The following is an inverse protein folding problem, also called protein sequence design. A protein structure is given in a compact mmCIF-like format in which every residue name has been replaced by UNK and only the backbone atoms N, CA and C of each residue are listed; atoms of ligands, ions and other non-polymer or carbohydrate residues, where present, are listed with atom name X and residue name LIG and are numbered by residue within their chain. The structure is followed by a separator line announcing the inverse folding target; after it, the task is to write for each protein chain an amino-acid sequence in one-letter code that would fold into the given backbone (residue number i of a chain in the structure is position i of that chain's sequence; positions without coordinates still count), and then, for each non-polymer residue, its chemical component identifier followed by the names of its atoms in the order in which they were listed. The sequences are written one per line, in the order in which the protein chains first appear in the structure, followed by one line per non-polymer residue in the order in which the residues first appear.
data_IF_111385807217
#
_entry.id   IF_111385807217
#
_cell.length_a   1.000
_cell.length_b   1.000
_cell.length_c   1.000
_cell.angle_alpha   90.00
_cell.angle_beta   90.00
_cell.angle_gamma   90.00
#
_symmetry.space_group_name_H-M   'P 1'
#
loop_
_entity.id
_entity.type
_entity.pdbx_description
1 polymer ?
#
# COMPACT_ATOMS: atom_id res chain seq x y z
N UNK A 1 -23.04 -0.81 2.80
CA UNK A 1 -23.32 -1.28 1.45
C UNK A 1 -22.07 -1.56 1.36
N UNK A 2 -21.20 -0.50 1.58
CA UNK A 2 -19.63 -1.18 1.45
C UNK A 2 -19.28 -2.63 1.45
N UNK A 3 -19.56 -3.19 2.46
CA UNK A 3 -19.29 -4.34 3.21
C UNK A 3 -19.78 -5.63 2.41
N UNK A 4 -21.10 -5.17 1.67
CA UNK A 4 -21.39 -5.87 0.74
C UNK A 4 -20.32 -6.75 -0.66
N UNK A 5 -19.84 -5.50 -0.95
CA UNK A 5 -19.18 -5.55 -2.14
C UNK A 5 -17.88 -6.26 -1.96
N UNK A 6 -17.58 -6.46 -1.10
CA UNK A 6 -16.12 -7.52 -0.88
C UNK A 6 -16.12 -8.62 -1.52
N UNK A 7 -15.94 -8.95 -1.85
CA UNK A 7 -15.67 -10.63 -2.53
C UNK A 7 -14.11 -11.12 -1.99
N UNK A 8 -14.39 -12.45 -1.48
CA UNK A 8 -12.72 -13.22 -1.09
C UNK A 8 -12.57 -14.28 -2.28
N UNK A 9 -11.10 -14.54 -2.15
CA UNK A 9 -10.20 -13.74 -1.18
C UNK A 9 -9.88 -12.66 -1.20
N UNK A 10 -9.82 -11.54 -0.54
CA UNK A 10 -9.14 -10.23 -0.12
C UNK A 10 -8.25 -9.72 -0.07
N UNK A 11 -7.61 -8.84 -0.80
CA UNK A 11 -5.97 -8.32 -1.19
C UNK A 11 -6.03 -7.12 -0.43
N UNK A 12 -5.59 -6.75 0.62
CA UNK A 12 -5.30 -5.26 0.75
C UNK A 12 -3.81 -5.01 0.95
N UNK A 13 -3.82 -4.13 -0.44
CA UNK A 13 -2.78 -3.29 -0.58
C UNK A 13 -2.11 -2.17 -0.75
N UNK A 14 -0.69 -2.08 -0.46
CA UNK A 14 -0.33 -0.43 -0.35
C UNK A 14 1.10 -0.64 -0.81
N UNK A 15 1.27 0.67 -1.27
CA UNK A 15 2.89 0.83 -1.51
C UNK A 15 3.60 1.79 -1.10
N UNK A 16 4.82 2.26 -1.42
CA UNK A 16 5.59 3.03 -0.85
C UNK A 16 6.38 3.41 -2.02
N UNK A 17 6.65 4.85 -2.50
CA UNK A 17 7.24 5.15 -3.95
C UNK A 17 8.65 6.15 -3.29
N UNK A 18 9.71 6.21 -4.36
CA UNK A 18 10.37 7.38 -4.22
C UNK A 18 10.31 8.18 -5.34
N UNK A 19 10.70 9.32 -5.71
CA UNK A 19 10.63 10.17 -6.51
C UNK A 19 12.01 11.12 -6.31
N UNK A 20 12.54 11.70 -7.48
CA UNK A 20 14.04 12.26 -7.14
C UNK A 20 13.23 13.86 -8.71
N UNK A 21 14.27 14.59 -8.81
CA UNK A 21 14.06 15.67 -9.57
C UNK A 21 14.95 15.43 -10.48
N UNK A 22 15.90 14.51 -10.67
CA UNK A 22 17.08 14.06 -11.87
C UNK A 22 16.47 12.39 -11.67
N UNK A 23 15.98 12.21 -12.96
CA UNK A 23 15.31 10.60 -13.06
C UNK A 23 16.40 9.27 -12.78
N UNK A 24 16.13 8.48 -11.71
CA UNK A 24 16.89 7.92 -11.69
C UNK A 24 17.01 6.45 -12.59
N UNK A 25 16.02 6.24 -13.25
CA UNK A 25 15.66 5.14 -14.26
C UNK A 25 15.29 5.84 -15.63
N UNK A 26 15.64 4.71 -16.68
CA UNK A 26 15.31 5.26 -17.87
C UNK A 26 13.62 4.85 -17.88
N UNK A 27 13.27 6.05 -18.98
CA UNK A 27 11.66 6.01 -18.97
C UNK A 27 10.92 6.69 -18.19
N UNK A 28 11.57 7.11 -16.94
CA UNK A 28 11.24 7.98 -16.06
C UNK A 28 11.31 9.54 -16.02
N UNK A 29 10.51 10.60 -15.32
CA UNK A 29 10.42 11.92 -15.53
C UNK A 29 10.28 12.04 -14.10
N UNK A 30 11.25 13.44 -13.99
CA UNK A 30 11.18 14.06 -13.11
C UNK A 30 10.32 14.26 -11.79
N UNK A 31 10.33 13.90 -10.56
CA UNK A 31 9.22 13.82 -9.68
C UNK A 31 8.49 12.86 -10.23
N UNK A 32 8.52 11.86 -10.85
CA UNK A 32 7.71 10.38 -10.87
C UNK A 32 7.77 9.83 -9.76
N UNK A 33 7.20 9.37 -9.30
CA UNK A 33 6.80 8.52 -8.04
C UNK A 33 6.68 7.03 -8.39
N UNK A 34 8.01 6.16 -8.20
CA UNK A 34 8.27 4.67 -8.67
C UNK A 34 7.93 3.94 -7.60
N UNK A 35 7.31 2.91 -7.91
CA UNK A 35 7.00 2.45 -6.44
C UNK A 35 8.28 1.54 -6.16
N UNK A 36 9.06 1.15 -4.68
CA UNK A 36 9.82 0.30 -4.77
C UNK A 36 9.46 -0.46 -3.23
N UNK A 37 8.30 -0.42 -3.02
CA UNK A 37 7.74 -1.30 -1.98
C UNK A 37 6.22 -1.70 -2.52
N UNK A 38 5.97 -2.96 -1.81
CA UNK A 38 4.54 -3.32 -1.61
C UNK A 38 4.55 -3.92 -0.15
N UNK A 39 3.17 -3.51 0.35
CA UNK A 39 3.00 -4.82 1.17
C UNK A 39 1.12 -5.49 0.57
N UNK A 40 1.28 -6.90 0.82
CA UNK A 40 -0.31 -6.99 0.91
C UNK A 40 -0.79 -8.17 1.87
N UNK A 41 -1.88 -7.89 2.23
CA UNK A 41 -2.65 -8.89 2.99
C UNK A 41 -3.47 -9.75 2.66
N UNK A 42 -3.68 -10.72 2.62
CA UNK A 42 -4.64 -11.86 1.97
C UNK A 42 -5.52 -12.42 2.81
N UNK A 43 -6.72 -12.15 2.99
CA UNK A 43 -7.89 -12.84 3.66
C UNK A 43 -8.46 -13.75 2.73
N UNK A 44 -8.29 -14.93 2.89
CA UNK A 44 -8.84 -15.98 2.28
C UNK A 44 -10.60 -16.18 2.11
N UNK A 45 -11.29 -15.90 3.31
CA UNK A 45 -12.10 -16.00 3.54
C UNK A 45 -13.01 -14.92 4.90
N UNK A 46 -13.98 -14.41 4.82
CA UNK A 46 -14.35 -13.90 6.03
C UNK A 46 -14.34 -14.10 7.29
N UNK A 47 -13.27 -13.49 8.13
CA UNK A 47 -12.99 -13.65 9.27
C UNK A 47 -11.58 -14.53 9.59
N UNK A 48 -11.31 -15.22 8.58
CA UNK A 48 -10.26 -15.33 8.75
C UNK A 48 -8.19 -14.95 8.64
N UNK A 49 -7.79 -15.37 9.54
CA UNK A 49 -6.23 -14.95 9.57
C UNK A 49 -5.57 -14.42 8.44
N UNK A 50 -5.41 -13.01 8.22
CA UNK A 50 -4.78 -12.59 6.90
C UNK A 50 -2.84 -13.04 7.17
N UNK A 51 -2.68 -13.54 5.90
CA UNK A 51 -1.40 -14.03 5.01
C UNK A 51 -1.01 -12.47 4.68
N UNK A 52 0.07 -12.21 5.45
CA UNK A 52 1.17 -11.18 4.57
C UNK A 52 1.90 -11.42 3.67
N UNK A 53 2.37 -10.87 2.60
CA UNK A 53 3.82 -10.59 1.70
C UNK A 53 3.82 -9.22 1.54
N UNK A 54 4.99 -9.88 1.19
CA UNK A 54 6.09 -7.83 0.88
C UNK A 54 7.08 -7.77 0.25
N UNK A 55 6.95 -6.80 -0.91
CA UNK A 55 8.56 -6.47 -1.49
C UNK A 55 8.90 -5.47 -0.98
N UNK A 56 10.14 -5.25 -0.80
CA UNK A 56 11.16 -4.07 -0.56
C UNK A 56 12.38 -4.37 -2.28
N UNK A 57 12.61 -3.35 -2.58
CA UNK A 57 13.58 -3.41 -3.83
C UNK A 57 14.95 -3.05 -3.14
N UNK A 58 15.85 -4.35 -3.97
CA UNK A 58 17.39 -4.38 -3.12
C UNK A 58 18.25 -3.69 -4.52
N UNK A 59 19.25 -3.00 -4.01
CA UNK A 59 20.47 -2.81 -4.50
C UNK A 59 19.23 -1.53 -5.41
N UNK A 60 20.07 -0.53 -6.89
CA UNK A 60 20.32 1.01 -7.73
C UNK A 60 19.29 0.59 -8.24
N UNK A 61 19.19 -0.69 -8.85
CA UNK A 61 18.57 -0.88 -10.45
C UNK A 61 16.96 -0.82 -10.48
N UNK A 62 16.42 -0.38 -11.78
CA UNK A 62 14.76 -0.13 -11.63
C UNK A 62 13.55 -1.11 -11.14
N UNK A 63 13.23 -0.80 -9.60
CA UNK A 63 12.64 -1.32 -8.93
C UNK A 63 11.10 -1.95 -10.06
N UNK A 64 10.68 -1.37 -10.58
CA UNK A 64 9.77 -1.56 -11.61
C UNK A 64 9.16 -3.21 -12.21
N UNK A 65 9.96 -3.54 -13.05
CA UNK A 65 9.69 -5.13 -13.01
C UNK A 65 9.82 -5.99 -12.73
N UNK A 66 10.82 -6.11 -11.00
CA UNK A 66 10.55 -7.02 -9.94
C UNK A 66 9.58 -6.59 -9.42
N UNK A 67 8.96 -5.72 -9.16
CA UNK A 67 7.58 -5.13 -8.28
C UNK A 67 6.67 -5.60 -9.19
N UNK A 68 6.24 -5.08 -10.07
CA UNK A 68 5.18 -5.71 -11.27
C UNK A 68 5.06 -7.40 -11.16
N UNK A 69 6.56 -7.69 -11.20
CA UNK A 69 6.34 -9.39 -11.56
C UNK A 69 6.09 -10.36 -10.13
N UNK A 70 6.76 -9.65 -9.04
CA UNK A 70 5.65 -10.43 -7.42
C UNK A 70 4.65 -10.20 -7.55
N UNK A 71 4.09 -8.93 -7.81
CA UNK A 71 3.14 -8.66 -7.23
C UNK A 71 1.74 -9.04 -7.85
N UNK A 72 2.09 -10.02 -9.09
CA UNK A 72 1.15 -10.11 -10.23
C UNK A 72 0.89 -11.55 -9.39
N UNK A 73 2.38 -12.12 -9.45
CA UNK A 73 2.33 -13.81 -8.77
C UNK A 73 1.58 -13.80 -7.83
N UNK A 74 1.52 -12.87 -6.61
CA UNK A 74 0.50 -13.22 -6.10
C UNK A 74 -0.63 -12.82 -5.65
N UNK A 75 -1.40 -11.64 -6.42
CA UNK A 75 -2.22 -11.53 -6.49
C UNK A 75 -3.24 -12.13 -7.47
N UNK A 76 -4.19 -13.22 -7.57
CA UNK A 76 -4.84 -14.01 -7.94
C UNK A 76 -5.97 -13.38 -9.10
N UNK A 77 -6.65 -14.02 -9.38
CA UNK A 77 -7.70 -13.53 -10.83
C UNK A 77 -9.13 -13.19 -9.95
N UNK A 78 -9.45 -13.49 -8.85
CA UNK A 78 -10.88 -13.25 -8.10
C UNK A 78 -10.23 -13.01 -6.75
N UNK A 79 -11.77 -12.07 -6.63
CA UNK A 79 -11.64 -11.68 -5.08
C UNK A 79 -11.53 -9.97 -5.22
N UNK A 80 -11.74 -9.50 -4.10
CA UNK A 80 -11.76 -7.98 -4.11
C UNK A 80 -9.45 -7.35 -4.05
N UNK A 81 -9.41 -6.05 -4.71
CA UNK A 81 -8.40 -5.93 -3.93
C UNK A 81 -8.74 -5.12 -3.04
N UNK A 82 -8.33 -4.54 -2.28
CA UNK A 82 -8.22 -2.89 -1.30
C UNK A 82 -7.45 -2.71 -1.16
N UNK A 83 -7.65 -1.11 -1.23
CA UNK A 83 -6.76 -0.08 -1.06
C UNK A 83 -7.35 1.23 -0.04
N UNK A 84 -6.12 1.83 0.40
CA UNK A 84 -6.65 3.25 1.09
C UNK A 84 -6.49 4.40 0.85
N UNK A 85 -7.18 4.90 -0.12
CA UNK A 85 -7.22 6.01 -1.09
C UNK A 85 -6.84 5.58 -2.38
N UNK A 86 -7.41 4.46 -3.09
CA UNK A 86 -6.85 3.35 -4.10
C UNK A 86 -6.65 3.77 -5.54
N UNK A 87 -6.77 4.91 -5.56
CA UNK A 87 -6.67 5.94 -7.04
C UNK A 87 -4.99 6.60 -7.20
N UNK A 88 -4.34 6.00 -5.64
CA UNK A 88 -3.01 6.30 -5.55
C UNK A 88 -2.42 5.23 -6.22
N UNK A 89 -2.82 3.42 -5.68
CA UNK A 89 -1.85 2.32 -5.98
C UNK A 89 -2.43 2.30 -7.60
N UNK A 90 -3.70 2.69 -7.95
CA UNK A 90 -4.13 2.54 -9.67
C UNK A 90 -3.23 2.87 -10.43
N UNK A 91 -2.88 4.38 -10.21
CA UNK A 91 -2.34 5.33 -10.73
C UNK A 91 -0.59 4.55 -11.06
N UNK A 92 0.14 4.24 -9.58
CA UNK A 92 1.40 3.61 -9.93
C UNK A 92 1.25 2.13 -10.32
N UNK A 93 -0.03 1.36 -10.82
CA UNK A 93 0.33 0.62 -11.44
C UNK A 93 -0.21 0.63 -13.11
N UNK A 94 -0.68 1.41 -13.40
CA UNK A 94 -1.01 2.40 -14.49
C UNK A 94 0.29 2.45 -15.44
N UNK A 95 0.89 3.83 -13.97
CA UNK A 95 2.42 3.95 -14.82
C UNK A 95 3.58 3.09 -14.79
N UNK A 96 3.82 2.26 -14.18
CA UNK A 96 4.37 1.25 -14.43
C UNK A 96 4.05 -0.26 -15.68
N UNK A 97 2.88 -0.20 -15.63
CA UNK A 97 2.35 -0.67 -17.09
C UNK A 97 2.30 0.08 -18.67
N UNK A 98 2.74 1.20 -18.33
CA UNK A 98 3.10 2.29 -19.57
C UNK A 98 4.50 1.87 -19.74
N UNK A 99 5.46 1.65 -18.69
CA UNK A 99 6.97 1.50 -18.65
C UNK A 99 7.06 0.07 -19.20
N UNK A 100 5.94 -0.96 -18.86
CA UNK A 100 6.04 -2.47 -19.07
C UNK A 100 5.15 -3.00 -19.81
N UNK A 101 4.42 -2.74 -21.05
CA UNK A 101 2.80 -2.74 -21.40
C UNK A 101 2.53 -4.55 -21.62
N UNK A 102 3.32 -5.25 -21.02
CA UNK A 102 3.46 -6.74 -21.40
C UNK A 102 2.14 -7.02 -19.68
N UNK A 103 2.08 -5.99 -18.99
CA UNK A 103 1.46 -6.09 -17.41
C UNK A 103 -0.08 -4.91 -17.88
N UNK A 104 -0.35 -4.37 -18.62
CA UNK A 104 -1.59 -3.40 -18.69
C UNK A 104 -3.19 -4.03 -18.96
N UNK A 105 -3.02 -5.51 -19.31
CA UNK A 105 -4.30 -6.47 -19.13
C UNK A 105 -4.62 -6.40 -17.74
N UNK A 106 -3.72 -7.14 -17.31
CA UNK A 106 -3.45 -7.67 -15.70
C UNK A 106 -3.39 -6.40 -15.08
N UNK A 107 -3.09 -5.14 -15.07
CA UNK A 107 -3.57 -3.78 -14.43
C UNK A 107 -5.24 -3.59 -14.81
N UNK A 108 -5.57 -3.96 -15.74
CA UNK A 108 -7.22 -3.12 -15.92
C UNK A 108 -7.87 -4.50 -14.99
N UNK A 109 -7.21 -5.69 -15.40
CA UNK A 109 -7.74 -6.35 -13.95
C UNK A 109 -8.17 -6.43 -12.86
N UNK A 110 -7.16 -6.10 -12.13
CA UNK A 110 -7.00 -5.06 -11.20
C UNK A 110 -7.82 -4.14 -10.45
N UNK A 111 -7.71 -2.98 -11.59
CA UNK A 111 -9.01 -1.91 -11.33
C UNK A 111 -10.06 -2.21 -11.30
N UNK A 112 -10.66 -3.25 -12.09
CA UNK A 112 -12.25 -3.55 -12.43
C UNK A 112 -12.40 -4.37 -10.73
N UNK A 113 -12.18 -4.75 -10.05
CA UNK A 113 -12.22 -5.43 -8.48
C UNK A 113 -11.89 -4.35 -6.75
N UNK A 114 -11.15 -3.58 -8.30
CA UNK A 114 -10.58 -2.56 -6.59
C UNK A 114 -11.15 -1.86 -5.90
N UNK A 115 -11.54 -2.09 -4.60
CA UNK A 115 -12.66 -1.27 -3.43
C UNK A 115 -11.29 0.29 -3.04
N UNK A 116 -12.39 1.24 -2.60
CA UNK A 116 -11.59 2.18 -2.07
C UNK A 116 -12.09 2.06 -0.53
N UNK A 117 -10.92 1.59 0.87
CA UNK A 117 -11.53 1.45 2.00
C UNK A 117 -11.63 3.05 2.29
N UNK A 118 -10.75 4.11 2.00
CA UNK A 118 -11.38 5.28 2.30
C UNK A 118 -12.64 5.99 2.06
N UNK A 119 -13.92 5.40 1.24
CA UNK A 119 -14.96 5.90 0.88
C UNK A 119 -16.45 6.00 2.35
N UNK A 120 -16.01 5.06 3.21
CA UNK A 120 -16.83 4.93 4.12
C UNK A 120 -16.18 6.34 5.03
N UNK A 121 -15.48 6.62 5.09
CA UNK A 121 -14.81 7.66 6.23
C UNK A 121 -14.75 8.48 5.59
N UNK A 122 -14.59 9.30 4.41
CA UNK A 122 -14.52 10.40 3.42
C UNK A 122 -16.37 10.41 3.25
N UNK A 123 -17.01 9.99 2.77
CA UNK A 123 -18.55 10.17 2.88
C UNK A 123 -19.59 9.84 3.89
N UNK A 124 -18.77 10.00 5.25
CA UNK A 124 -19.32 10.03 6.03
C UNK A 124 -20.02 8.86 6.64
N UNK A 125 -19.97 7.53 6.07
CA UNK A 125 -20.61 6.48 7.00
C UNK A 125 -20.66 5.85 8.11
N UNK A 126 -18.87 6.37 8.35
CA UNK A 126 -18.63 6.14 9.56
C UNK A 126 -17.97 6.89 10.40
N UNK A 127 -17.70 8.08 10.97
CA UNK A 127 -17.39 8.84 11.42
C UNK A 127 -17.10 8.52 13.82
N UNK A 128 -16.00 9.18 14.29
CA UNK A 128 -15.75 8.92 15.43
C UNK A 128 -14.97 10.54 15.18
N UNK A 129 -15.23 11.40 16.89
CA UNK A 129 -15.11 12.36 17.12
C UNK A 129 -13.29 12.30 17.35
N UNK A 130 -12.84 11.98 17.64
CA UNK A 130 -11.05 11.59 17.95
C UNK A 130 -10.53 11.35 16.59
N UNK A 131 -11.11 11.34 15.29
CA UNK A 131 -10.51 11.70 13.87
C UNK A 131 -10.23 13.16 13.67
N UNK A 132 -11.10 13.89 14.24
CA UNK A 132 -10.45 14.90 14.40
C UNK A 132 -10.66 16.16 12.91
N UNK A 133 -11.66 15.52 11.98
CA UNK A 133 -12.48 15.75 10.44
C UNK A 133 -11.75 14.54 9.74
N UNK A 134 -10.14 13.89 10.05
CA UNK A 134 -9.53 13.57 9.11
C UNK A 134 -10.09 12.30 8.92
N UNK A 135 -10.43 11.67 7.18
CA UNK A 135 -10.18 10.36 7.43
C UNK A 135 -9.21 9.89 6.51
N UNK A 136 -8.02 10.51 6.94
CA UNK A 136 -6.44 9.65 6.97
C UNK A 136 -6.53 8.12 7.60
N UNK A 137 -5.56 7.26 6.85
CA UNK A 137 -5.66 5.79 8.09
C UNK A 137 -5.44 5.90 9.22
N UNK A 138 -4.46 7.00 9.29
CA UNK A 138 -3.55 7.05 10.35
C UNK A 138 -4.17 7.81 11.77
N UNK A 139 -5.76 8.79 11.21
CA UNK A 139 -6.46 9.25 12.45
C UNK A 139 -7.73 8.05 12.31
N UNK A 140 -7.93 7.17 11.53
CA UNK A 140 -9.40 6.28 11.39
C UNK A 140 -9.09 5.24 12.34
N UNK A 141 -7.81 4.28 12.32
CA UNK A 141 -7.23 3.19 13.23
C UNK A 141 -7.57 2.87 13.94
N UNK A 142 -6.38 3.75 14.61
CA UNK A 142 -6.51 4.49 16.53
C UNK A 142 -8.13 4.37 16.79
N UNK A 143 -9.14 4.66 16.20
CA UNK A 143 -10.19 4.69 16.62
C UNK A 143 -10.91 4.03 16.41
N UNK A 144 -10.76 2.68 15.99
CA UNK A 144 -11.74 1.38 15.72
C UNK A 144 -10.56 0.25 16.24
N UNK A 145 -9.39 0.36 16.53
CA UNK A 145 -8.49 -0.84 16.93
C UNK A 145 -7.77 0.14 18.45
N UNK A 146 -6.67 -0.73 18.64
CA UNK A 146 -5.51 -0.23 19.68
C UNK A 146 -4.79 -0.02 18.30
N UNK A 147 -4.47 0.01 17.53
CA UNK A 147 -3.49 0.15 16.84
C UNK A 147 -3.10 1.53 16.34
N UNK A 148 -1.83 2.50 16.56
CA UNK A 148 -1.33 3.72 15.81
C UNK A 148 0.15 3.69 15.24
N UNK A 149 0.40 4.76 14.78
CA UNK A 149 1.85 4.79 14.16
C UNK A 149 2.67 5.55 14.94
N UNK A 150 1.93 6.23 16.46
CA UNK A 150 3.17 7.14 17.20
C UNK A 150 4.13 6.40 17.36
N UNK A 151 4.25 5.27 17.41
CA UNK A 151 5.64 4.44 18.10
C UNK A 151 6.67 4.24 17.02
N UNK A 152 6.47 4.30 16.00
CA UNK A 152 6.78 4.45 14.20
C UNK A 152 7.91 5.14 14.06
N UNK A 153 9.18 4.65 13.85
CA UNK A 153 10.13 5.80 13.23
C UNK A 153 10.11 6.03 12.08
N UNK A 154 9.51 5.17 11.29
CA UNK A 154 9.06 5.73 9.89
C UNK A 154 7.26 5.86 10.04
N UNK A 155 6.95 6.72 10.07
CA UNK A 155 5.70 6.59 9.95
C UNK A 155 4.75 7.76 9.08
N UNK A 156 5.55 8.07 8.14
CA UNK A 156 4.68 8.47 6.94
C UNK A 156 5.58 8.58 5.56
N UNK A 157 4.86 8.31 4.73
CA UNK A 157 5.38 8.27 3.09
C UNK A 157 6.22 8.68 2.83
N UNK A 158 6.93 10.42 2.94
CA UNK A 158 7.34 11.12 2.68
C UNK A 158 8.98 10.23 3.73
N UNK A 159 8.82 10.47 5.39
CA UNK A 159 9.78 9.74 5.63
C UNK A 159 10.56 8.30 5.24
N UNK A 160 9.79 7.54 4.50
CA UNK A 160 9.60 6.19 4.29
C UNK A 160 10.32 6.20 2.57
N UNK A 161 9.67 7.10 2.01
CA UNK A 161 10.80 7.61 0.44
C UNK A 161 12.16 8.29 1.16
N UNK A 162 12.05 8.99 1.59
CA UNK A 162 13.38 9.75 2.09
C UNK A 162 14.47 8.64 2.76
N UNK A 163 14.18 7.87 3.74
CA UNK A 163 14.99 6.83 4.27
C UNK A 163 15.49 5.73 3.00
N UNK A 164 14.63 5.52 2.43
CA UNK A 164 14.82 4.35 1.57
C UNK A 164 15.74 5.44 0.32
N UNK A 165 15.78 6.34 -0.05
CA UNK A 165 16.51 6.72 -0.94
C UNK A 165 17.86 6.98 -0.56
N UNK A 166 17.84 7.65 0.77
CA UNK A 166 19.71 7.68 1.45
C UNK A 166 20.17 6.50 1.61
N UNK A 167 19.68 5.06 2.11
CA UNK A 167 20.18 4.14 2.42
C UNK A 167 20.03 3.15 0.95
N UNK A 168 19.66 3.44 -0.47
CA UNK A 168 19.79 3.01 -0.94
C UNK A 168 20.99 3.45 -2.25
N UNK A 169 20.62 4.90 -2.38
CA UNK A 169 21.12 5.58 -3.23
C UNK A 169 22.20 6.65 -2.86
N UNK A 170 22.52 6.65 -1.72
CA UNK A 170 24.05 7.38 -1.13
C UNK A 170 24.81 6.41 -0.75
N UNK A 171 26.11 7.15 -0.16
CA UNK A 171 26.74 6.77 0.67
C UNK A 171 26.74 6.62 2.07
N UNK A 172 25.86 7.47 2.72
CA UNK A 172 25.13 7.18 3.78
C UNK A 172 24.54 5.72 3.79
N UNK A 173 24.36 5.00 4.12
CA UNK A 173 24.44 3.63 4.17
C UNK A 173 24.09 2.76 5.88
N UNK A 174 24.22 4.06 7.04
CA UNK A 174 24.73 3.73 8.52
C UNK A 174 22.78 3.07 8.35
N UNK A 175 22.82 1.93 9.52
CA UNK A 175 21.57 1.50 9.65
C UNK A 175 20.62 1.35 8.73
N UNK A 176 21.17 0.82 7.50
CA UNK A 176 20.18 0.14 6.44
C UNK A 176 19.40 -1.01 7.02
N UNK A 177 20.06 -2.05 7.56
CA UNK A 177 18.95 -3.17 8.08
C UNK A 177 17.91 -2.69 8.77
N UNK A 178 18.53 -1.66 9.79
CA UNK A 178 17.22 -1.27 10.67
C UNK A 178 16.00 -0.47 9.64
N UNK A 179 16.43 0.71 8.99
CA UNK A 179 15.81 1.57 8.11
C UNK A 179 14.91 0.12 6.74
N UNK A 180 15.23 -0.45 6.39
CA UNK A 180 15.05 -1.66 5.91
C UNK A 180 13.47 -2.51 6.52
N UNK A 181 14.09 -2.68 8.01
CA UNK A 181 12.85 -3.25 8.65
C UNK A 181 11.68 -2.17 9.37
N UNK A 182 12.53 -1.06 9.22
CA UNK A 182 11.23 -0.15 9.59
C UNK A 182 10.21 0.21 8.39
N UNK A 183 11.04 0.07 6.98
CA UNK A 183 9.38 0.22 6.20
C UNK A 183 8.88 -1.03 5.81
N UNK A 184 9.43 -2.11 6.04
CA UNK A 184 8.54 -2.95 6.01
C UNK A 184 7.37 -3.43 7.36
N UNK A 185 8.24 -2.86 8.24
CA UNK A 185 6.85 -2.60 9.37
C UNK A 185 6.11 -1.33 8.88
N UNK A 186 6.44 -0.39 8.77
CA UNK A 186 5.40 0.62 8.22
C UNK A 186 4.29 0.01 7.06
N UNK A 187 5.16 -0.20 5.46
CA UNK A 187 3.93 -0.38 4.99
C UNK A 187 3.45 -1.77 5.07
N UNK A 188 3.59 -2.40 6.07
CA UNK A 188 2.95 -4.39 6.47
C UNK A 188 1.64 -3.35 7.91
N UNK A 189 1.86 -2.14 8.17
CA UNK A 189 0.76 -1.99 9.24
C UNK A 189 -0.07 -1.04 8.27
N UNK A 190 -0.17 -0.28 7.13
CA UNK A 190 -0.75 0.22 6.67
C UNK A 190 -2.04 -1.20 5.97
N UNK A 191 -1.72 -2.09 5.85
CA UNK A 191 -2.07 -3.35 5.20
C UNK A 191 -2.74 -3.71 5.88
N UNK A 192 -2.20 -4.50 7.27
CA UNK A 192 -2.89 -4.62 8.40
C UNK A 192 -3.78 -3.79 8.82
N UNK A 193 -3.63 -3.15 8.85
CA UNK A 193 -4.30 -1.38 9.47
C UNK A 193 -6.08 -1.86 8.59
N UNK A 194 -5.41 -1.84 7.39
CA UNK A 194 -7.11 -2.31 6.75
C UNK A 194 -7.79 -3.05 7.10
N UNK A 195 -7.27 -4.52 6.89
CA UNK A 195 -8.31 -6.00 7.28
C UNK A 195 -8.48 -5.42 8.89
N UNK A 196 -7.92 -4.90 9.86
CA UNK A 196 -8.70 -4.75 11.21
C UNK A 196 -9.91 -3.49 11.04
N UNK A 197 -9.52 -2.37 10.43
CA UNK A 197 -10.31 -1.66 10.31
C UNK A 197 -11.77 -2.61 9.34
N UNK A 198 -11.89 -3.15 8.31
CA UNK A 198 -13.23 -3.65 7.83
C UNK A 198 -13.41 -5.01 9.11
N UNK A 199 -12.41 -5.71 9.81
CA UNK A 199 -12.91 -6.27 10.64
C UNK A 199 -14.08 -5.76 12.12
N UNK A 200 -13.84 -4.21 12.40
CA UNK A 200 -14.46 -3.57 12.87
C UNK A 200 -15.71 -2.88 12.48
N UNK A 201 -15.28 -2.90 10.64
CA UNK A 201 -16.80 -2.09 10.52
C UNK A 201 -17.80 -3.14 10.09
N UNK A 202 -17.35 -4.67 10.16
CA UNK A 202 -18.07 -5.83 10.35
C UNK A 202 -18.81 -6.11 11.82
N UNK A 203 -18.27 -5.88 12.40
CA UNK A 203 -18.48 -5.86 14.15
C UNK A 203 -19.68 -4.95 14.57
N UNK A 204 -19.84 -3.69 13.66
CA UNK A 204 -20.89 -2.39 13.68
C UNK A 204 -21.64 -3.04 13.06
N UNK A 205 -22.27 -3.87 12.35
CA UNK A 205 -23.14 -4.42 11.50
C UNK A 205 -24.19 -5.04 12.57
#
# INVERSE_FOLDING_TARGET
KFLKEIKYPAYYMDFETISSAVPLFDNSRPYQQIPFQFSVHIVKQKGAAPEHYSFLADGTDDPRPEFMEKLKELMGTKGSVIAYKASFELRKLKECAEALPKYKKWVESIEERTIDLLKPFRDFAYYHPKQDGSCSIKNVLPTLTDKSYDDMEIGDGMTASREYFRVTFTDDNKDMAKIRNNLEQYCGLDTLGMVEIVNQLYKLQ
#
